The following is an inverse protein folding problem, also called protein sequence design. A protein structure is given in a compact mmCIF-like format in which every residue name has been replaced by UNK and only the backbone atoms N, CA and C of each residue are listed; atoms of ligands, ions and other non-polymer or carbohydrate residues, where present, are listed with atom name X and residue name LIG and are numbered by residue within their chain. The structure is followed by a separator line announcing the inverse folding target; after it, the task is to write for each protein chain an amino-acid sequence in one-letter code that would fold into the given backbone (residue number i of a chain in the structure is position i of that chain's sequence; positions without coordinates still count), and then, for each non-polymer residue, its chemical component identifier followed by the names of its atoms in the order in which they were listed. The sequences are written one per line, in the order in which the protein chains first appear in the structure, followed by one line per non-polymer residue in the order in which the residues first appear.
data_IF_214526618137
#
_entry.id   IF_214526618137
#
_cell.length_a   1.000
_cell.length_b   1.000
_cell.length_c   1.000
_cell.angle_alpha   90.00
_cell.angle_beta   90.00
_cell.angle_gamma   90.00
#
_symmetry.space_group_name_H-M   'P 1'
#
loop_
_entity.id
_entity.type
_entity.pdbx_description
1 polymer ?
#
# COMPACT_ATOMS: atom_id res chain seq x y z
N UNK A 1 12.10 -8.79 -10.39
CA UNK A 1 10.79 -9.10 -10.45
C UNK A 1 9.80 -8.95 -9.24
N UNK A 2 8.92 -8.01 -9.11
CA UNK A 2 7.72 -7.90 -8.13
C UNK A 2 7.15 -9.08 -8.13
N UNK A 3 6.21 -9.55 -7.13
CA UNK A 3 5.13 -10.24 -7.13
C UNK A 3 4.00 -9.50 -6.25
N UNK A 4 3.21 -9.57 -6.76
CA UNK A 4 1.75 -8.92 -5.96
C UNK A 4 0.31 -9.31 -6.04
N UNK A 5 0.14 -9.93 -5.20
CA UNK A 5 -1.83 -11.26 -4.96
C UNK A 5 -2.81 -9.94 -4.54
N UNK A 6 -3.91 -9.71 -5.54
CA UNK A 6 -4.52 -8.83 -4.85
C UNK A 6 -5.83 -10.30 -5.38
N UNK A 7 -7.64 -9.34 -4.10
CA UNK A 7 -8.83 -10.12 -4.10
C UNK A 7 -9.75 -8.96 -4.89
N UNK A 8 -10.20 -9.49 -5.21
CA UNK A 8 -11.81 -8.79 -6.09
C UNK A 8 -13.05 -10.22 -6.01
N UNK A 9 -13.91 -9.75 -5.63
CA UNK A 9 -15.14 -11.13 -5.78
C UNK A 9 -15.58 -11.31 -6.82
N UNK A 10 -15.28 -10.71 -8.35
CA UNK A 10 -15.14 -11.06 -9.51
C UNK A 10 -14.24 -11.71 -10.47
N UNK A 11 -12.94 -11.60 -9.65
CA UNK A 11 -12.08 -12.62 -10.12
C UNK A 11 -11.69 -13.73 -9.51
N UNK A 12 -11.25 -14.91 -10.36
CA UNK A 12 -10.68 -16.15 -9.63
C UNK A 12 -9.08 -16.43 -9.64
N UNK A 13 -9.08 -15.48 -8.52
CA UNK A 13 -7.72 -15.36 -7.86
C UNK A 13 -6.23 -15.70 -8.91
N UNK A 14 -6.37 -14.88 -9.79
CA UNK A 14 -5.22 -14.80 -10.91
C UNK A 14 -4.31 -13.52 -10.84
N UNK A 15 -2.99 -13.68 -10.72
CA UNK A 15 -2.35 -12.88 -10.47
C UNK A 15 -2.33 -11.76 -11.66
N UNK A 16 -2.64 -10.24 -11.09
CA UNK A 16 -2.69 -9.08 -12.33
C UNK A 16 -1.20 -8.90 -12.70
N UNK A 17 -0.70 -8.72 -13.71
CA UNK A 17 0.06 -7.90 -14.19
C UNK A 17 0.15 -6.86 -14.33
N UNK A 18 0.49 -5.52 -13.70
CA UNK A 18 0.17 -4.77 -13.80
C UNK A 18 1.20 -4.15 -15.04
N UNK A 19 0.93 -3.47 -16.32
CA UNK A 19 1.65 -2.71 -17.21
C UNK A 19 2.98 -2.11 -16.85
N UNK A 20 2.40 -1.27 -15.69
CA UNK A 20 3.29 0.06 -15.62
C UNK A 20 3.87 -0.05 -13.89
N UNK A 21 5.23 -0.14 -13.87
CA UNK A 21 6.21 -0.09 -12.73
C UNK A 21 5.57 1.45 -12.16
N UNK A 22 4.96 2.48 -12.54
CA UNK A 22 4.38 3.08 -11.75
C UNK A 22 2.89 2.82 -10.56
N UNK A 23 2.64 1.50 -10.44
CA UNK A 23 1.76 0.77 -9.94
C UNK A 23 2.25 0.22 -8.51
N UNK A 24 3.74 0.41 -8.30
CA UNK A 24 4.76 -0.51 -7.20
C UNK A 24 4.44 0.16 -6.36
N UNK A 25 4.03 1.89 -6.04
CA UNK A 25 4.28 3.17 -5.15
C UNK A 25 2.81 2.86 -4.16
N UNK A 26 2.16 1.91 -5.60
CA UNK A 26 0.79 2.13 -4.13
C UNK A 26 -0.25 0.72 -3.81
N UNK A 27 1.69 -0.40 -3.86
CA UNK A 27 1.27 -1.85 -3.16
C UNK A 27 1.39 -1.32 -1.33
N UNK A 28 0.64 -1.85 -0.77
CA UNK A 28 0.83 -1.77 0.66
C UNK A 28 2.01 -3.21 0.61
N UNK A 29 3.14 -2.41 1.21
CA UNK A 29 4.14 -3.18 1.58
C UNK A 29 3.88 -4.42 2.92
N UNK A 30 3.11 -4.32 3.29
CA UNK A 30 2.85 -5.35 4.62
C UNK A 30 1.67 -6.61 4.05
N UNK A 31 0.80 -6.12 3.03
CA UNK A 31 -0.63 -6.86 3.01
C UNK A 31 -0.24 -7.28 1.58
N UNK A 32 0.64 -6.74 0.74
CA UNK A 32 0.67 -6.74 -0.66
C UNK A 32 -0.46 -6.19 -1.62
N UNK A 33 -1.83 -5.33 -0.94
CA UNK A 33 -2.77 -5.11 -1.36
C UNK A 33 -2.88 -3.41 -2.14
N UNK A 34 -3.08 -3.84 -3.50
CA UNK A 34 -2.92 -2.46 -4.43
C UNK A 34 -4.13 -1.63 -3.79
N UNK A 35 -4.12 -0.53 -3.12
CA UNK A 35 -4.94 0.99 -3.03
C UNK A 35 -5.14 1.93 -3.54
N UNK A 36 -6.21 2.67 -3.86
CA UNK A 36 -5.75 3.71 -4.43
C UNK A 36 -5.40 4.64 -3.46
N UNK A 37 -5.73 4.41 -1.95
CA UNK A 37 -5.36 5.50 -1.42
C UNK A 37 -4.03 4.42 -0.38
N UNK A 38 -2.77 5.10 -0.59
CA UNK A 38 -1.89 4.56 0.91
C UNK A 38 -1.18 5.75 1.44
N UNK A 39 -0.38 5.27 2.00
CA UNK A 39 0.59 6.06 3.22
C UNK A 39 1.73 5.40 2.99
N UNK A 40 2.68 6.67 2.53
CA UNK A 40 4.26 6.21 2.69
C UNK A 40 4.83 6.67 3.92
N UNK A 41 5.20 5.89 4.77
CA UNK A 41 6.13 6.00 5.66
C UNK A 41 7.89 6.73 5.62
N UNK A 42 8.36 7.06 6.87
CA UNK A 42 9.39 7.92 6.37
C UNK A 42 10.29 6.71 6.59
N UNK A 43 10.47 5.82 6.47
CA UNK A 43 11.32 4.28 6.30
C UNK A 43 10.99 3.55 5.02
N UNK A 44 10.39 4.74 4.31
CA UNK A 44 9.89 4.31 2.59
C UNK A 44 8.71 2.96 2.43
N UNK A 45 8.55 2.89 3.31
CA UNK A 45 7.30 1.56 3.25
C UNK A 45 6.18 2.11 3.21
N UNK A 46 5.45 1.95 2.19
CA UNK A 46 4.26 1.98 1.69
C UNK A 46 2.86 1.45 2.17
N UNK A 47 1.84 1.67 3.15
CA UNK A 47 0.85 0.73 3.33
C UNK A 47 -0.51 1.28 3.29
N UNK A 48 -1.16 0.36 3.22
CA UNK A 48 -2.61 0.98 2.84
C UNK A 48 -3.81 1.27 4.08
N UNK A 49 -4.91 2.05 4.03
CA UNK A 49 -5.29 2.80 5.02
C UNK A 49 -5.64 1.69 6.50
N UNK A 50 -6.13 0.74 6.19
CA UNK A 50 -6.40 -0.02 6.81
C UNK A 50 -4.79 -0.38 8.23
N UNK A 51 -3.88 -0.75 7.10
CA UNK A 51 -2.55 -1.15 8.14
C UNK A 51 -2.26 0.15 8.53
N UNK A 52 -2.00 0.80 7.85
CA UNK A 52 -1.55 1.91 8.84
C UNK A 52 -2.20 2.62 9.96
N UNK A 53 -3.60 2.79 9.73
CA UNK A 53 -4.57 2.71 11.15
C UNK A 53 -4.46 1.29 12.52
N UNK A 54 -4.15 0.69 11.86
CA UNK A 54 -3.31 -0.90 12.57
C UNK A 54 -2.24 -0.59 13.28
N UNK A 55 -1.27 -0.06 12.66
CA UNK A 55 -0.16 0.34 13.44
C UNK A 55 0.10 1.87 13.73
N UNK A 56 -1.15 2.72 13.83
CA UNK A 56 -0.97 3.85 14.90
C UNK A 56 -1.48 3.11 15.95
N UNK A 57 -2.94 2.38 16.22
CA UNK A 57 -3.29 1.50 17.37
C UNK A 57 -2.19 0.96 18.30
N UNK A 58 -1.53 0.16 17.71
CA UNK A 58 -0.12 -0.64 18.02
C UNK A 58 0.89 0.34 18.74
N UNK A 59 1.19 1.67 18.40
CA UNK A 59 2.11 2.56 18.68
C UNK A 59 2.69 3.40 17.77
N UNK A 60 2.18 3.77 16.61
CA UNK A 60 2.74 4.43 15.64
C UNK A 60 4.18 3.84 15.01
N UNK A 61 4.32 2.85 15.00
CA UNK A 61 5.62 1.97 14.68
C UNK A 61 5.30 1.41 12.97
N UNK A 62 6.22 1.57 12.33
CA UNK A 62 5.76 0.66 11.04
C UNK A 62 5.86 -0.74 11.47
N UNK A 63 5.11 -1.72 10.92
CA UNK A 63 5.07 -2.86 10.90
C UNK A 63 6.24 -4.19 10.42
N UNK A 64 7.00 -3.32 9.86
CA UNK A 64 7.82 -3.96 8.88
C UNK A 64 9.41 -3.80 9.29
N UNK A 65 9.61 -2.91 10.17
CA UNK A 65 11.04 -2.64 10.63
C UNK A 65 10.94 -1.75 12.07
N UNK A 66 9.65 -1.68 12.79
CA UNK A 66 9.31 -1.10 13.61
C UNK A 66 9.83 0.12 14.07
N UNK A 67 10.45 1.25 12.80
CA UNK A 67 10.41 2.33 13.05
C UNK A 67 9.32 3.62 13.48
N UNK A 68 9.41 4.21 14.06
CA UNK A 68 8.47 5.06 14.81
C UNK A 68 7.87 6.30 13.71
N UNK A 69 7.25 6.54 13.09
CA UNK A 69 5.95 7.25 12.66
C UNK A 69 5.50 8.42 13.32
N UNK A 70 5.43 9.64 12.48
CA UNK A 70 4.56 10.61 13.11
C UNK A 70 3.55 11.35 12.05
N UNK A 71 2.58 10.95 12.06
CA UNK A 71 1.36 11.54 11.00
C UNK A 71 2.25 12.98 9.89
N UNK A 72 2.41 13.35 10.35
CA UNK A 72 3.13 14.82 10.08
C UNK A 72 4.00 14.47 8.67
N UNK A 73 4.58 13.43 9.05
CA UNK A 73 5.78 12.96 8.06
C UNK A 73 5.38 11.71 6.73
N UNK A 74 4.08 11.72 6.85
CA UNK A 74 2.89 10.72 5.65
C UNK A 74 3.03 11.07 4.69
N UNK A 75 3.11 10.66 3.15
CA UNK A 75 2.83 11.28 2.04
C UNK A 75 1.47 10.49 1.70
N UNK A 76 0.34 11.17 1.20
CA UNK A 76 -0.72 10.10 0.81
C UNK A 76 -0.68 10.38 -0.90
N UNK A 77 -0.63 9.18 -1.37
CA UNK A 77 -0.67 8.84 -2.81
C UNK A 77 -1.86 8.44 -3.18
N UNK A 78 -2.45 9.22 -4.09
CA UNK A 78 -3.77 8.93 -4.58
C UNK A 78 -3.46 8.96 -6.43
N UNK A 79 -3.85 7.76 -7.31
CA UNK A 79 -3.81 7.48 -8.43
C UNK A 79 -5.04 8.81 -8.82
N UNK A 80 -5.26 9.70 -9.67
CA UNK A 80 -5.86 9.93 -10.14
C UNK A 80 -7.13 9.12 -11.50
N UNK A 81 -8.37 8.60 -11.41
CA UNK A 81 -8.61 7.73 -11.94
C UNK A 81 -8.80 6.98 -13.35
N UNK A 82 -7.83 7.43 -14.15
CA UNK A 82 -7.67 7.43 -15.54
C UNK A 82 -6.87 6.07 -15.77
N UNK A 83 -7.13 4.80 -14.82
CA UNK A 83 -6.13 3.50 -14.84
C UNK A 83 -6.99 2.32 -14.45
N UNK A 84 -7.98 2.65 -14.32
CA UNK A 84 -9.04 1.44 -14.68
C UNK A 84 -9.94 1.26 -15.43
N UNK A 85 -9.32 0.63 -16.35
CA UNK A 85 -10.89 0.08 -17.64
C UNK A 85 -10.40 -1.45 -17.98
#
# INVERSE_FOLDING_TARGET
SFFISGFSDTLDWRPLYFQESSVAHIVCSLCGLVSRNVVRLPCEHTLCLECHEESQRQGSTCPLDEEPFADDNIVHLDISGGYML
#
